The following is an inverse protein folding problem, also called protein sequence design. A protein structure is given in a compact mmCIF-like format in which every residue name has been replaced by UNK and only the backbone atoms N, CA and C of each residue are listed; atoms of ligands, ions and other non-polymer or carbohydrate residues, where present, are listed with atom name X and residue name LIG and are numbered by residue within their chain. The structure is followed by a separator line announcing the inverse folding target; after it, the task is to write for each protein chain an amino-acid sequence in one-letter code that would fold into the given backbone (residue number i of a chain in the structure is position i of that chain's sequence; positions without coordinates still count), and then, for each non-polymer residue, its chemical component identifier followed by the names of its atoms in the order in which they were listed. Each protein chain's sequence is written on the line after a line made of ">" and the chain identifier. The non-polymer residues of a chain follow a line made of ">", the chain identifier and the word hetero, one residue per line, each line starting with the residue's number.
data_IF_229742172838
#
_entry.id   IF_229742172838
#
_cell.length_a   1.000
_cell.length_b   1.000
_cell.length_c   1.000
_cell.angle_alpha   90.00
_cell.angle_beta   90.00
_cell.angle_gamma   90.00
#
_symmetry.space_group_name_H-M   'P 1'
#
loop_
_entity.id
_entity.type
_entity.pdbx_description
1 polymer ?
#
# COMPACT_ATOMS: atom_id res chain seq x y z
N UNK A 1 6.55 -15.98 4.31
CA UNK A 1 7.31 -16.40 4.98
C UNK A 1 7.08 -17.85 4.67
N UNK A 2 6.33 -18.70 5.01
CA UNK A 2 5.62 -19.99 4.87
C UNK A 2 5.88 -20.14 3.12
N UNK A 3 5.00 -19.42 2.98
CA UNK A 3 4.76 -18.93 0.94
C UNK A 3 5.95 -18.71 0.27
N UNK A 4 6.63 -18.29 0.74
CA UNK A 4 8.35 -17.44 0.01
C UNK A 4 9.00 -18.68 -0.02
N UNK A 5 9.16 -20.12 0.44
CA UNK A 5 9.65 -21.14 0.28
C UNK A 5 9.17 -21.99 -0.47
N UNK A 6 9.37 -22.89 -1.25
CA UNK A 6 8.86 -24.35 -1.83
C UNK A 6 9.04 -25.33 -0.64
N UNK A 7 7.34 -25.85 -0.21
CA UNK A 7 7.57 -26.54 0.72
C UNK A 7 8.14 -27.52 1.09
N UNK A 8 9.07 -28.08 0.11
CA UNK A 8 10.08 -28.78 0.09
C UNK A 8 11.28 -28.23 0.59
N UNK A 9 11.51 -27.46 0.93
CA UNK A 9 12.86 -26.67 1.33
C UNK A 9 12.97 -26.13 2.48
N UNK A 10 13.88 -26.02 3.32
CA UNK A 10 14.03 -25.67 4.74
C UNK A 10 13.98 -24.35 5.02
N UNK A 11 12.76 -23.79 5.76
CA UNK A 11 12.62 -22.56 6.05
C UNK A 11 13.25 -21.90 7.04
N UNK A 12 14.09 -20.67 6.30
CA UNK A 12 14.99 -20.04 7.43
C UNK A 12 14.02 -19.03 7.89
N UNK A 13 13.66 -19.15 9.25
CA UNK A 13 12.80 -18.75 10.24
C UNK A 13 13.64 -17.84 10.69
N UNK A 14 13.83 -15.76 10.55
CA UNK A 14 14.11 -15.54 11.75
C UNK A 14 13.61 -13.90 11.54
N UNK A 15 13.68 -12.96 12.76
CA UNK A 15 13.23 -11.61 12.73
C UNK A 15 13.17 -10.93 11.21
N UNK A 16 14.06 -10.63 10.87
CA UNK A 16 14.29 -10.29 9.80
C UNK A 16 13.37 -10.57 8.68
N UNK A 17 13.04 -11.80 8.19
CA UNK A 17 11.90 -12.57 7.58
C UNK A 17 10.97 -12.42 8.06
N UNK A 18 10.47 -12.17 9.04
CA UNK A 18 9.24 -11.98 9.70
C UNK A 18 8.28 -10.59 9.12
N UNK A 19 9.67 -9.85 9.43
CA UNK A 19 9.36 -8.12 9.24
C UNK A 19 9.37 -8.21 7.39
N UNK A 20 10.09 -8.49 6.89
CA UNK A 20 10.03 -8.28 5.46
C UNK A 20 8.71 -9.22 4.99
N UNK A 21 8.40 -10.01 5.53
CA UNK A 21 6.59 -10.55 5.19
C UNK A 21 5.56 -10.19 5.82
N UNK A 22 5.73 -8.96 6.92
CA UNK A 22 4.77 -8.44 7.39
C UNK A 22 4.71 -7.30 6.50
N UNK A 23 5.89 -6.76 5.52
CA UNK A 23 5.94 -5.49 5.37
C UNK A 23 5.48 -5.91 3.89
N UNK A 24 5.30 -7.09 3.33
CA UNK A 24 4.92 -7.46 1.83
C UNK A 24 3.60 -7.49 2.13
N UNK A 25 2.78 -7.98 2.84
CA UNK A 25 1.63 -7.85 3.46
C UNK A 25 0.65 -6.81 3.54
N UNK A 26 1.51 -6.03 4.52
CA UNK A 26 0.84 -4.22 4.84
C UNK A 26 0.88 -3.53 3.03
N UNK A 27 2.26 -3.60 2.46
CA UNK A 27 2.24 -2.93 0.95
C UNK A 27 0.40 -3.40 0.15
N UNK A 28 0.62 -5.13 0.08
CA UNK A 28 -0.95 -5.82 -0.64
C UNK A 28 -1.94 -4.80 -0.27
N UNK A 29 -2.34 -4.73 1.47
CA UNK A 29 -3.56 -4.18 2.01
C UNK A 29 -3.72 -2.24 1.78
N UNK A 30 -2.56 -2.13 1.60
CA UNK A 30 -2.48 -0.75 1.74
C UNK A 30 -2.88 -0.09 0.04
N UNK A 31 -2.39 -1.11 -1.07
CA UNK A 31 -3.10 -1.13 -2.46
C UNK A 31 -4.18 -1.37 -2.22
N UNK A 32 -4.52 -2.57 -2.01
CA UNK A 32 -6.20 -2.88 -1.77
C UNK A 32 -6.93 -1.52 -1.50
N UNK A 33 -6.88 -1.02 -0.26
CA UNK A 33 -7.42 -0.43 0.19
C UNK A 33 -7.31 1.09 -0.57
N UNK A 34 -6.78 1.58 -1.28
CA UNK A 34 -6.19 2.44 -2.13
C UNK A 34 -7.35 2.07 -3.21
N UNK A 35 -7.17 1.83 -3.79
CA UNK A 35 -8.07 1.03 -5.04
C UNK A 35 -9.73 0.81 -4.35
N UNK A 36 -10.07 0.75 -3.30
CA UNK A 36 -11.21 0.67 -2.91
C UNK A 36 -11.46 1.91 -2.31
N UNK A 37 -10.62 3.00 -2.10
CA UNK A 37 -10.99 4.73 -2.23
C UNK A 37 -10.96 5.46 -3.11
N UNK A 38 -10.81 4.28 -4.49
CA UNK A 38 -11.15 5.29 -5.41
C UNK A 38 -12.65 5.86 -6.09
N UNK A 39 -12.76 6.93 -5.85
CA UNK A 39 -13.99 7.77 -6.04
C UNK A 39 -14.45 7.39 -7.75
N UNK A 40 -15.69 7.40 -8.12
CA UNK A 40 -16.50 7.11 -9.74
C UNK A 40 -15.65 7.65 -10.46
N UNK A 41 -15.31 7.47 -12.06
CA UNK A 41 -14.52 8.32 -13.07
C UNK A 41 -15.66 8.26 -14.27
N UNK A 42 -15.16 9.21 -15.06
CA UNK A 42 -16.50 8.96 -16.06
C UNK A 42 -15.77 10.19 -17.30
N UNK A 43 -15.00 11.08 -16.81
CA UNK A 43 -14.29 12.17 -18.22
C UNK A 43 -12.81 11.82 -18.47
N UNK A 44 -11.91 11.09 -17.63
CA UNK A 44 -10.07 10.89 -17.97
C UNK A 44 -9.63 9.92 -19.29
N UNK A 45 -8.77 9.96 -19.77
CA UNK A 45 -8.07 9.24 -20.68
C UNK A 45 -7.16 7.95 -19.95
N UNK A 46 -7.52 7.24 -20.29
CA UNK A 46 -6.96 6.03 -19.56
C UNK A 46 -5.26 6.59 -19.71
N UNK A 47 -4.79 5.55 -18.41
CA UNK A 47 -3.25 5.92 -18.33
C UNK A 47 -2.60 4.93 -18.46
N UNK A 48 -3.26 3.75 -18.34
CA UNK A 48 -2.90 2.50 -17.79
C UNK A 48 -2.31 1.97 -19.52
N UNK A 49 -1.36 1.74 -19.41
CA UNK A 49 0.07 1.28 -20.98
C UNK A 49 -0.77 -0.04 -20.81
N UNK A 50 -0.35 -0.38 -22.26
CA UNK A 50 -1.02 -1.91 -22.83
C UNK A 50 -0.24 -2.94 -22.19
N UNK A 51 0.95 -2.59 -21.97
CA UNK A 51 1.85 -3.38 -21.06
C UNK A 51 1.60 -3.71 -19.82
N UNK A 52 1.14 -2.71 -19.17
CA UNK A 52 0.78 -2.66 -17.53
C UNK A 52 -0.68 -3.54 -17.56
N UNK A 53 -1.42 -2.56 -18.51
CA UNK A 53 -3.15 -3.66 -18.65
C UNK A 53 -3.00 -5.39 -18.73
N UNK A 54 -2.12 -5.84 -19.90
CA UNK A 54 -1.80 -7.01 -19.91
C UNK A 54 -0.96 -7.72 -18.65
N UNK A 55 0.17 -7.13 -18.28
CA UNK A 55 0.52 -7.87 -16.65
C UNK A 55 -0.03 -8.14 -15.48
N UNK A 56 -1.61 -7.02 -15.61
CA UNK A 56 -2.73 -7.54 -14.71
C UNK A 56 -3.72 -8.25 -15.34
N UNK A 57 -4.08 -8.13 -16.26
CA UNK A 57 -4.96 -9.15 -16.83
C UNK A 57 -4.86 -10.47 -17.23
N UNK A 58 -3.56 -11.04 -16.94
CA UNK A 58 -2.58 -12.35 -16.89
C UNK A 58 -2.22 -12.35 -16.12
N UNK A 59 -2.93 -11.98 -14.80
CA UNK A 59 -2.25 -12.82 -13.07
C UNK A 59 -2.63 -14.12 -13.01
N UNK A 60 -4.27 -14.09 -13.19
CA UNK A 60 -5.13 -15.70 -13.01
C UNK A 60 -4.57 -16.66 -13.65
N UNK A 61 -4.25 -16.77 -15.02
CA UNK A 61 -4.03 -17.63 -15.81
C UNK A 61 -2.20 -18.15 -15.08
N UNK A 62 -1.37 -17.02 -15.27
CA UNK A 62 -0.04 -16.97 -14.62
C UNK A 62 -0.15 -17.79 -13.14
N UNK A 63 -0.71 -17.57 -12.42
CA UNK A 63 -1.28 -18.02 -11.11
C UNK A 63 -1.16 -19.13 -11.15
N UNK A 64 -2.63 -19.60 -11.82
CA UNK A 64 -3.26 -20.99 -12.11
C UNK A 64 -1.76 -22.42 -12.79
N UNK A 65 -1.15 -21.50 -13.41
CA UNK A 65 -0.39 -22.02 -13.97
C UNK A 65 1.03 -22.57 -12.99
N UNK A 66 1.55 -21.60 -12.10
CA UNK A 66 2.71 -21.95 -11.19
C UNK A 66 1.56 -22.31 -9.88
N UNK A 67 0.83 -22.90 -9.24
CA UNK A 67 -0.23 -23.50 -8.88
C UNK A 67 -0.13 -24.98 -9.39
N UNK A 68 -0.75 -25.17 -10.72
CA UNK A 68 -0.60 -26.80 -11.21
C UNK A 68 0.52 -27.32 -10.92
N UNK A 69 2.02 -26.34 -10.74
CA UNK A 69 3.46 -27.03 -11.56
C UNK A 69 3.81 -27.34 -9.79
N UNK A 70 3.50 -28.24 -9.19
CA UNK A 70 4.00 -28.87 -7.71
C UNK A 70 3.28 -27.66 -6.58
N UNK A 71 2.30 -27.09 -6.71
CA UNK A 71 1.63 -25.90 -5.54
C UNK A 71 3.11 -25.20 -5.86
N UNK A 72 3.45 -24.27 -6.59
CA UNK A 72 4.73 -23.30 -6.47
C UNK A 72 4.09 -22.12 -5.80
N UNK A 73 3.68 -22.11 -4.60
CA UNK A 73 3.27 -20.98 -3.59
C UNK A 73 4.31 -19.67 -4.07
N UNK A 74 6.01 -19.59 -3.87
CA UNK A 74 7.00 -19.06 -4.10
C UNK A 74 6.65 -17.94 -5.45
N UNK A 75 6.28 -18.83 -6.73
CA UNK A 75 6.39 -18.24 -8.04
C UNK A 75 4.25 -17.60 -7.92
N UNK A 76 3.58 -18.22 -7.49
CA UNK A 76 2.41 -17.38 -7.20
C UNK A 76 2.28 -16.43 -6.39
N UNK A 77 2.91 -16.25 -5.04
CA UNK A 77 3.06 -15.03 -4.42
C UNK A 77 3.96 -14.11 -5.06
N UNK A 78 5.22 -14.57 -6.28
CA UNK A 78 5.76 -13.45 -6.95
C UNK A 78 4.99 -12.66 -7.59
N UNK A 79 3.87 -13.64 -8.63
CA UNK A 79 2.93 -12.91 -9.11
C UNK A 79 2.15 -12.14 -8.73
N UNK A 80 1.84 -12.15 -7.46
CA UNK A 80 0.61 -11.21 -6.53
C UNK A 80 1.60 -9.89 -6.22
N UNK A 81 2.89 -9.97 -5.93
CA UNK A 81 3.74 -8.71 -5.86
C UNK A 81 3.65 -8.05 -6.84
N UNK A 82 4.02 -8.84 -8.18
CA UNK A 82 4.43 -8.21 -9.24
C UNK A 82 2.99 -7.66 -9.93
N UNK A 83 2.13 -7.75 -9.74
CA UNK A 83 0.74 -7.30 -10.06
C UNK A 83 0.66 -6.18 -8.84
N UNK A 84 0.98 -5.99 -7.63
CA UNK A 84 0.49 -5.48 -6.32
C UNK A 84 1.46 -4.13 -6.95
N UNK A 85 2.72 -4.06 -7.38
CA UNK A 85 3.64 -3.17 -7.94
C UNK A 85 2.62 -2.62 -8.88
N UNK A 86 2.50 -2.92 -9.61
CA UNK A 86 2.09 -2.13 -10.85
C UNK A 86 0.44 -1.51 -10.75
N UNK A 87 -0.21 -2.07 -9.91
CA UNK A 87 -1.05 -1.52 -9.07
C UNK A 87 -1.18 -0.11 -8.35
N UNK A 88 0.09 -0.42 -8.02
CA UNK A 88 0.15 0.40 -7.07
C UNK A 88 0.70 1.71 -7.79
N UNK A 89 1.72 1.44 -8.68
CA UNK A 89 2.26 2.90 -9.40
C UNK A 89 1.12 3.23 -10.62
N UNK A 90 -0.19 2.74 -10.91
CA UNK A 90 -1.06 3.17 -11.65
C UNK A 90 -2.26 4.02 -10.45
N UNK A 91 -2.29 3.20 -9.56
CA UNK A 91 -2.83 4.54 -8.18
C UNK A 91 -2.16 5.49 -8.26
N UNK A 92 -0.96 5.88 -7.97
CA UNK A 92 0.00 6.47 -7.31
C UNK A 92 -0.50 8.12 -8.64
N UNK A 93 -0.57 7.51 -9.56
CA UNK A 93 -0.71 8.60 -11.01
C UNK A 93 -1.80 8.69 -11.53
N UNK A 94 -2.99 8.39 -10.78
CA UNK A 94 -3.82 8.67 -11.18
C UNK A 94 -4.61 10.15 -11.10
N UNK A 95 -5.74 10.61 -12.27
CA UNK A 95 -5.54 12.01 -12.03
C UNK A 95 -6.75 11.93 -11.11
N UNK A 96 -7.24 13.71 -11.33
CA UNK A 96 -8.27 13.86 -10.28
C UNK A 96 -9.78 13.42 -10.57
N UNK A 97 -9.69 13.21 -11.83
CA UNK A 97 -10.87 12.37 -12.76
C UNK A 97 -10.48 11.29 -13.70
N UNK A 98 -10.29 10.06 -13.07
CA UNK A 98 -9.45 8.89 -13.72
C UNK A 98 -10.48 8.50 -15.18
N UNK A 99 -10.02 7.75 -16.01
CA UNK A 99 -11.24 7.25 -16.61
C UNK A 99 -12.04 6.04 -16.02
N UNK A 100 -13.15 5.85 -16.28
CA UNK A 100 -13.97 4.61 -15.94
C UNK A 100 -13.44 3.38 -16.16
N UNK A 101 -12.69 3.13 -17.50
CA UNK A 101 -12.29 1.54 -17.83
C UNK A 101 -10.75 1.32 -16.50
N UNK A 102 -10.14 2.55 -16.50
CA UNK A 102 -9.08 2.37 -15.34
C UNK A 102 -9.38 1.58 -14.14
N UNK A 103 -10.66 2.57 -13.64
CA UNK A 103 -11.03 2.50 -12.26
C UNK A 103 -11.56 0.76 -12.59
N UNK A 104 -12.08 0.43 -13.50
CA UNK A 104 -13.16 -0.76 -13.41
C UNK A 104 -11.93 -1.88 -13.44
N UNK A 105 -10.53 -1.53 -14.23
CA UNK A 105 -9.49 -2.43 -14.36
C UNK A 105 -8.76 -2.88 -12.87
N UNK A 106 -8.64 -1.47 -12.13
CA UNK A 106 -8.43 -1.38 -10.78
C UNK A 106 -8.72 -2.42 -9.72
N UNK A 107 -10.31 -2.22 -9.55
CA UNK A 107 -11.43 -3.02 -8.78
C UNK A 107 -11.15 -4.54 -9.36
N UNK A 108 -11.36 -5.11 -10.69
CA UNK A 108 -11.28 -6.05 -11.09
C UNK A 108 -9.73 -6.95 -10.94
N UNK A 109 -8.89 -6.28 -10.89
CA UNK A 109 -7.81 -6.63 -10.50
C UNK A 109 -7.35 -7.00 -9.17
N UNK A 110 -7.83 -6.06 -7.74
CA UNK A 110 -8.04 -5.66 -6.57
C UNK A 110 -9.12 -7.30 -5.98
N UNK A 111 -10.32 -7.69 -7.13
CA UNK A 111 -10.76 -8.56 -6.37
C UNK A 111 -10.03 -10.03 -6.74
N UNK A 112 -9.44 -9.88 -7.98
CA UNK A 112 -8.58 -10.83 -8.21
C UNK A 112 -7.59 -11.29 -7.62
N UNK A 113 -7.02 -10.75 -7.06
CA UNK A 113 -5.75 -10.64 -5.94
C UNK A 113 -6.23 -11.36 -5.01
N UNK A 114 -7.22 -10.85 -4.29
CA UNK A 114 -7.55 -11.15 -2.82
C UNK A 114 -7.93 -12.35 -2.99
N UNK A 115 -9.36 -12.96 -4.53
CA UNK A 115 -9.39 -14.34 -4.88
C UNK A 115 -8.21 -14.72 -4.36
N UNK A 116 -6.95 -14.74 -5.23
CA UNK A 116 -6.17 -16.02 -5.50
C UNK A 116 -4.70 -15.69 -4.06
N UNK A 117 -4.68 -14.92 -3.62
CA UNK A 117 -4.20 -14.78 -2.37
C UNK A 117 -5.16 -15.45 -1.03
N UNK A 118 -6.10 -15.26 -1.08
CA UNK A 118 -7.33 -15.90 -0.61
C UNK A 118 -7.32 -17.69 -0.31
N UNK A 119 -6.63 -18.03 -1.83
CA UNK A 119 -6.84 -19.31 -1.72
C UNK A 119 -5.39 -19.68 -0.98
N UNK A 120 -4.54 -19.05 -0.76
CA UNK A 120 -3.48 -19.44 -0.05
C UNK A 120 -3.42 -19.11 2.03
N UNK A 121 -4.68 -18.53 2.46
CA UNK A 121 -5.45 -17.89 3.51
C UNK A 121 -4.65 -16.32 3.49
N UNK A 122 -4.13 -15.65 2.54
CA UNK A 122 -3.64 -14.27 2.77
C UNK A 122 -4.66 -13.58 2.16
N UNK A 123 -4.97 -12.00 2.92
CA UNK A 123 -5.97 -11.02 2.10
C UNK A 123 -7.40 -11.12 2.80
N UNK A 124 -7.53 -11.83 3.79
CA UNK A 124 -8.94 -12.68 4.21
C UNK A 124 -10.00 -11.27 4.65
N UNK A 125 -9.18 -10.16 5.91
CA UNK A 125 -9.66 -9.04 6.14
C UNK A 125 -10.15 -7.89 5.21
N UNK A 126 -11.27 -7.01 5.38
CA UNK A 126 -11.55 -6.21 4.47
C UNK A 126 -10.30 -5.23 4.79
N UNK A 127 -9.22 -4.89 3.45
CA UNK A 127 -8.46 -3.83 3.47
C UNK A 127 -8.03 -2.72 4.45
N UNK A 128 -9.70 -1.88 4.13
CA UNK A 128 -9.51 -0.64 4.66
C UNK A 128 -9.49 -0.99 6.36
N UNK A 129 -10.04 -1.94 6.97
CA UNK A 129 -10.36 -2.17 8.29
C UNK A 129 -8.83 -2.69 8.80
N UNK A 130 -7.88 -3.42 7.94
CA UNK A 130 -6.85 -3.91 8.24
C UNK A 130 -5.69 -2.58 8.20
N UNK A 131 -5.86 -1.62 7.35
CA UNK A 131 -5.30 -0.30 7.48
C UNK A 131 -5.35 0.10 8.67
N UNK A 132 -6.48 0.63 8.74
CA UNK A 132 -7.15 1.47 10.12
C UNK A 132 -6.35 0.93 11.33
N UNK A 133 -6.81 -0.57 11.59
CA UNK A 133 -6.51 -1.53 13.12
C UNK A 133 -4.69 -1.39 12.53
N UNK A 134 -4.25 -1.47 12.22
CA UNK A 134 -3.07 -1.26 12.15
C UNK A 134 -2.56 0.36 12.00
N UNK A 135 -2.54 1.13 11.96
CA UNK A 135 -2.57 2.60 12.16
C UNK A 135 -2.89 2.44 13.70
N UNK A 136 -3.82 1.99 14.25
CA UNK A 136 -3.61 2.24 15.30
C UNK A 136 -2.98 1.70 16.14
N UNK A 137 -2.70 0.75 15.77
CA UNK A 137 -1.60 -0.27 16.72
C UNK A 137 -0.44 0.26 16.92
N UNK A 138 0.56 0.85 15.49
CA UNK A 138 1.20 1.81 15.65
C UNK A 138 1.29 3.07 16.19
N UNK A 139 -0.39 4.00 16.64
CA UNK A 139 -0.34 5.35 17.54
C UNK A 139 -0.35 4.97 18.52
N UNK A 140 -0.74 3.06 18.99
CA UNK A 140 -0.70 3.49 20.47
C UNK A 140 0.84 2.89 20.93
N UNK A 141 1.86 2.77 20.11
CA UNK A 141 3.06 2.48 20.65
C UNK A 141 4.14 3.89 20.38
N UNK A 142 3.38 4.95 20.18
CA UNK A 142 3.92 6.49 20.10
C UNK A 142 3.55 7.22 21.34
N UNK A 143 3.88 8.69 21.70
CA UNK A 143 3.62 9.50 22.76
C UNK A 143 2.97 10.52 22.08
N UNK A 144 2.19 10.78 21.21
CA UNK A 144 1.63 11.73 19.81
C UNK A 144 0.09 10.96 19.82
N UNK A 145 -0.52 11.89 19.66
CA UNK A 145 -2.18 11.89 19.52
C UNK A 145 -2.39 12.40 17.85
N UNK A 146 -3.65 11.74 17.12
CA UNK A 146 -4.02 12.35 15.73
C UNK A 146 -4.08 13.51 15.60
N UNK A 147 -4.43 13.91 17.04
CA UNK A 147 -5.46 15.33 16.82
C UNK A 147 -3.58 16.48 17.50
N UNK A 148 -2.89 16.10 17.50
CA UNK A 148 -1.86 16.84 18.36
C UNK A 148 -1.10 16.39 17.05
N UNK A 149 -0.96 15.45 15.77
CA UNK A 149 -0.02 15.87 14.33
C UNK A 149 -1.06 16.50 13.83
N UNK A 150 -2.86 16.34 13.51
CA UNK A 150 -3.09 17.69 12.60
C UNK A 150 -3.09 19.03 13.14
N UNK A 151 -3.23 19.55 14.68
CA UNK A 151 -2.57 20.29 14.91
C UNK A 151 -1.32 21.06 14.37
N UNK A 152 -0.32 20.14 14.48
CA UNK A 152 1.18 20.46 14.11
C UNK A 152 1.12 20.54 12.78
N UNK A 153 0.64 19.95 12.16
CA UNK A 153 0.70 20.03 10.14
C UNK A 153 -0.55 21.34 10.00
N UNK A 154 -1.13 21.57 10.96
CA UNK A 154 -2.25 23.27 10.66
C UNK A 154 -1.36 24.31 11.46
N UNK A 155 -0.70 24.36 12.50
CA UNK A 155 0.17 25.39 12.33
C UNK A 155 1.66 25.32 11.40
N UNK A 156 2.18 23.87 11.15
CA UNK A 156 3.17 24.38 9.64
C UNK A 156 2.74 24.96 8.67
N UNK A 157 1.65 24.61 8.08
CA UNK A 157 0.51 25.17 6.99
C UNK A 157 0.68 26.98 7.48
N UNK A 158 0.01 27.40 8.98
CA UNK A 158 0.29 28.73 8.86
C UNK A 158 1.47 29.34 8.92
N UNK A 159 2.38 28.63 9.50
CA UNK A 159 3.79 29.02 9.34
C UNK A 159 4.71 29.69 8.05
N UNK A 160 4.64 28.32 6.83
CA UNK A 160 5.04 28.30 5.34
C UNK A 160 3.72 29.34 4.66
N UNK A 161 2.26 29.68 5.49
CA UNK A 161 1.65 30.81 4.83
C UNK A 161 2.26 32.55 4.42
N UNK A 162 2.93 32.24 5.75
CA UNK A 162 3.68 33.41 6.16
C UNK A 162 5.26 33.31 6.20
N UNK A 163 5.47 33.01 5.35
CA UNK A 163 6.59 32.61 4.80
C UNK A 163 7.78 32.27 5.78
N UNK A 164 7.33 31.73 7.01
CA UNK A 164 8.59 31.43 8.08
C UNK A 164 8.63 30.03 7.82
N UNK A 165 9.52 29.82 7.01
CA UNK A 165 10.44 28.41 6.40
C UNK A 165 11.07 27.76 7.76
N UNK A 166 11.89 28.50 8.77
CA UNK A 166 11.98 27.61 9.78
C UNK A 166 11.34 27.04 11.05
N UNK A 167 10.11 27.71 10.89
CA UNK A 167 9.29 27.65 12.23
C UNK A 167 8.51 26.21 11.26
N UNK A 168 8.27 25.86 9.87
CA UNK A 168 7.63 24.91 9.30
C UNK A 168 8.57 23.92 9.52
N UNK A 169 9.97 23.64 9.41
CA UNK A 169 10.87 22.86 9.41
C UNK A 169 11.14 22.23 10.53
N UNK A 170 11.45 23.15 11.77
CA UNK A 170 10.68 23.04 13.44
C UNK A 170 10.23 21.92 13.56
N UNK A 171 8.58 21.70 12.96
CA UNK A 171 7.71 21.29 13.42
C UNK A 171 7.54 20.03 12.67
N UNK A 172 8.37 20.17 11.25
CA UNK A 172 8.65 18.76 10.02
C UNK A 172 9.36 17.97 11.34
N UNK A 173 10.33 18.26 11.40
CA UNK A 173 11.70 17.67 12.32
C UNK A 173 11.26 16.99 13.46
N UNK A 174 9.97 17.86 14.35
CA UNK A 174 9.39 17.41 15.64
C UNK A 174 8.99 16.30 15.37
N UNK A 175 7.81 16.24 14.02
CA UNK A 175 6.91 15.13 13.66
C UNK A 175 7.87 13.81 13.24
N UNK A 176 8.99 13.97 12.48
CA UNK A 176 10.07 12.81 12.14
C UNK A 176 10.48 12.54 13.57
N UNK A 177 11.33 13.15 14.48
CA UNK A 177 11.48 13.09 15.54
C UNK A 177 10.62 11.58 16.25
N UNK A 178 8.88 12.26 16.73
CA UNK A 178 7.68 11.26 17.05
C UNK A 178 7.17 10.36 16.08
N UNK A 179 7.96 9.98 15.10
CA UNK A 179 7.85 8.79 14.17
C UNK A 179 7.48 9.05 12.97
N UNK A 180 6.39 10.47 13.11
CA UNK A 180 5.62 10.52 12.09
C UNK A 180 6.11 11.14 10.53
N UNK A 181 6.22 10.84 9.28
CA UNK A 181 6.88 11.32 7.89
C UNK A 181 5.43 11.81 7.59
N UNK A 182 5.63 13.36 7.00
CA UNK A 182 4.96 13.83 6.06
C UNK A 182 5.25 14.15 4.66
N UNK A 183 4.01 14.21 3.79
CA UNK A 183 3.66 14.23 2.56
C UNK A 183 2.86 15.02 1.98
N UNK A 184 3.52 16.20 2.00
CA UNK A 184 2.90 17.65 1.24
C UNK A 184 2.43 16.99 -0.52
N UNK A 185 1.50 16.69 -1.07
CA UNK A 185 0.99 16.65 -2.01
C UNK A 185 -0.68 18.07 -2.56
N UNK A 186 -0.80 18.03 -3.74
CA UNK A 186 -1.47 19.43 -4.46
C UNK A 186 -3.00 19.49 -3.92
N UNK A 187 -3.17 17.92 -2.70
CA UNK A 187 -4.64 18.34 -1.77
C UNK A 187 -3.80 18.04 -0.50
N UNK A 188 -2.82 18.77 0.13
CA UNK A 188 -2.39 19.15 1.57
C UNK A 188 -1.69 18.49 1.62
N UNK A 189 -0.94 18.02 3.07
CA UNK A 189 -0.32 17.44 3.80
C UNK A 189 -0.78 16.30 3.96
N UNK A 190 -0.43 15.11 3.59
CA UNK A 190 -0.57 13.79 4.24
C UNK A 190 0.35 13.09 5.42
N UNK A 191 0.31 12.03 6.03
CA UNK A 191 1.51 11.94 7.21
C UNK A 191 0.79 10.02 7.23
N UNK A 192 2.53 9.65 7.13
CA UNK A 192 2.77 7.58 7.52
C UNK A 192 3.62 7.83 8.52
N UNK A 193 3.45 6.73 9.49
CA UNK A 193 3.99 6.44 10.65
C UNK A 193 5.47 6.09 10.36
N UNK A 194 6.19 6.23 10.36
CA UNK A 194 8.06 5.79 10.29
C UNK A 194 8.29 4.96 11.59
N UNK A 195 8.02 3.61 11.43
CA UNK A 195 8.47 2.84 12.09
C UNK A 195 10.17 3.24 12.25
N UNK A 196 11.19 3.28 13.50
CA UNK A 196 12.01 3.68 13.42
C UNK A 196 13.12 2.13 13.41
N UNK A 197 13.61 1.74 12.44
CA UNK A 197 14.50 0.19 12.39
C UNK A 197 15.61 0.32 13.39
N UNK A 198 15.18 -0.26 14.58
CA UNK A 198 16.06 -0.87 15.24
C UNK A 198 17.00 -1.88 15.26
#
# INVERSE_FOLDING_TARGET
>A
LIFSTQYRNPLDFSAAAMRDAEAGLDRMYDCLARIAGCGGGGGGKSIISPKDRKKIESLRPRFESAMDNDFNTARALGLLFDTIKVLNKVVSMLPAQPAGDDLELLRNAGDTVRELAGLMGLLRDDPAVYVERKKKMLLEGLDITIEDIEKMIDDRARARARKDWATGDTIRDRLLEDGIELHDGPGGTTWDIKLQRA
#
